data_IF_973698421156
#
_entry.id   IF_973698421156
#
_cell.length_a   1.000
_cell.length_b   1.000
_cell.length_c   1.000
_cell.angle_alpha   90.00
_cell.angle_beta   90.00
_cell.angle_gamma   90.00
#
_symmetry.space_group_name_H-M   'P 1'
#
loop_
_entity.id
_entity.type
_entity.pdbx_description
1 polymer ?
#
# COMPACT_ATOMS: atom_id res chain seq x y z
N UNK A 1 -6.25 -4.36 -29.97
CA UNK A 1 -5.93 -2.52 -30.15
C UNK A 1 -4.90 -3.05 -29.08
N UNK A 2 -3.96 -2.07 -29.27
CA UNK A 2 -2.88 -2.27 -28.15
C UNK A 2 -3.42 -1.22 -27.03
N UNK A 3 -3.18 -1.42 -25.86
CA UNK A 3 -3.63 -0.55 -24.65
C UNK A 3 -2.74 0.53 -24.83
N UNK A 4 -3.30 1.68 -24.55
CA UNK A 4 -2.26 2.85 -24.66
C UNK A 4 -2.22 3.17 -23.29
N UNK A 5 -0.33 2.64 -23.28
CA UNK A 5 0.32 3.13 -22.11
C UNK A 5 0.05 3.77 -20.99
N UNK A 6 -0.21 3.36 -19.86
CA UNK A 6 -0.74 4.11 -18.96
C UNK A 6 0.13 5.28 -18.86
N UNK A 7 0.22 6.46 -19.13
CA UNK A 7 0.60 7.51 -19.49
C UNK A 7 0.63 8.29 -18.00
N UNK A 8 1.45 8.82 -16.96
CA UNK A 8 0.90 8.87 -15.80
C UNK A 8 0.71 10.56 -16.27
N UNK A 9 -0.34 11.11 -15.79
CA UNK A 9 -1.09 12.24 -15.53
C UNK A 9 -0.63 13.05 -14.42
N UNK A 10 0.15 14.14 -15.07
CA UNK A 10 0.87 14.90 -13.72
C UNK A 10 -0.44 15.13 -12.50
N UNK A 11 -0.40 14.47 -11.59
CA UNK A 11 -1.13 14.92 -10.35
C UNK A 11 -1.00 15.84 -10.03
N UNK A 12 -1.83 17.03 -10.15
CA UNK A 12 -1.37 18.59 -9.31
C UNK A 12 -1.10 18.58 -8.21
N UNK A 13 -0.31 19.61 -7.26
CA UNK A 13 0.36 19.76 -5.93
C UNK A 13 -1.10 19.38 -4.94
N UNK A 14 -0.41 17.66 -4.43
CA UNK A 14 -0.99 17.01 -3.36
C UNK A 14 -0.58 17.30 -2.01
N UNK A 15 -1.92 17.98 -1.39
CA UNK A 15 -1.26 18.18 -0.16
C UNK A 15 -1.42 17.02 1.14
N UNK A 16 -0.24 16.43 1.43
CA UNK A 16 -0.33 15.35 2.44
C UNK A 16 0.40 16.03 4.05
N UNK A 17 -0.66 15.01 4.92
CA UNK A 17 -0.62 15.22 6.17
C UNK A 17 -0.40 14.08 6.33
N UNK A 18 0.15 13.45 7.78
CA UNK A 18 -0.20 12.66 8.68
C UNK A 18 -0.57 12.73 9.75
N UNK A 19 -1.61 11.76 9.89
CA UNK A 19 -2.73 12.03 11.02
C UNK A 19 -2.52 10.56 12.15
N UNK A 20 -2.62 10.36 13.24
CA UNK A 20 -2.45 9.41 14.14
C UNK A 20 -3.89 9.87 15.10
N UNK A 21 -3.99 8.40 14.46
CA UNK A 21 -5.28 7.71 15.85
C UNK A 21 -5.80 8.23 17.09
N UNK A 22 -6.86 8.65 17.84
CA UNK A 22 -6.90 9.16 19.33
C UNK A 22 -6.24 7.87 20.15
N UNK A 23 -6.35 6.81 19.77
CA UNK A 23 -5.46 5.61 20.61
C UNK A 23 -4.02 5.45 20.38
N UNK A 24 -3.63 6.53 19.38
CA UNK A 24 -2.15 6.58 18.99
C UNK A 24 -1.67 5.06 18.40
N UNK A 25 -2.43 4.00 17.88
CA UNK A 25 -2.05 2.68 17.46
C UNK A 25 -1.92 2.53 16.00
N UNK A 26 -2.30 3.66 15.16
CA UNK A 26 -2.15 3.72 13.69
C UNK A 26 -1.83 5.12 13.34
N UNK A 27 -1.21 5.31 12.23
CA UNK A 27 -0.99 6.10 11.56
C UNK A 27 -1.57 6.36 10.25
N UNK A 28 -2.38 7.87 9.66
CA UNK A 28 -2.78 7.70 8.48
C UNK A 28 -2.13 8.75 7.54
N UNK A 29 -1.60 8.32 6.51
CA UNK A 29 -1.03 9.49 5.43
C UNK A 29 -2.13 9.92 4.66
N UNK A 30 -2.80 11.04 4.49
CA UNK A 30 -3.69 11.71 4.09
C UNK A 30 -3.19 12.47 2.57
N UNK A 31 -3.64 12.37 1.61
CA UNK A 31 -3.83 13.38 0.37
C UNK A 31 -4.80 13.90 0.22
N UNK A 32 -4.32 15.25 0.06
CA UNK A 32 -5.94 16.03 -0.42
C UNK A 32 -5.32 16.32 -1.86
N UNK A 33 -6.44 16.36 -2.69
CA UNK A 33 -6.75 16.34 -3.87
C UNK A 33 -6.95 18.08 -4.42
N UNK A 34 -6.55 18.65 -5.23
CA UNK A 34 -6.95 20.11 -5.68
C UNK A 34 -8.43 20.35 -5.91
N UNK A 35 -9.40 19.19 -6.16
CA UNK A 35 -10.47 19.22 -5.98
C UNK A 35 -11.69 18.93 -4.82
N UNK A 36 -10.15 18.30 -3.87
CA UNK A 36 -10.87 18.30 -2.57
C UNK A 36 -11.33 17.29 -2.14
N UNK A 37 -11.06 16.26 -2.69
CA UNK A 37 -11.17 14.66 -2.35
C UNK A 37 -9.95 13.97 -1.30
N UNK A 38 -10.22 13.48 -0.54
CA UNK A 38 -8.70 13.00 0.29
C UNK A 38 -8.88 11.20 -0.58
N UNK A 39 -7.94 10.67 -0.05
CA UNK A 39 -7.30 10.14 -0.28
C UNK A 39 -6.65 9.23 0.84
N UNK A 40 -6.91 8.28 1.56
CA UNK A 40 -6.32 7.69 3.00
C UNK A 40 -5.43 6.56 2.94
N UNK A 41 -4.10 6.34 3.26
CA UNK A 41 -3.38 4.76 3.31
C UNK A 41 -3.19 5.22 4.98
N UNK A 42 -3.23 3.97 5.49
CA UNK A 42 -2.86 3.47 6.66
C UNK A 42 -1.73 2.64 6.92
N UNK A 43 -1.09 2.54 7.75
CA UNK A 43 0.35 1.75 8.15
C UNK A 43 -0.60 0.99 8.16
N UNK A 44 0.38 -0.48 7.93
CA UNK A 44 -0.29 -1.62 8.41
C UNK A 44 1.28 -2.85 8.67
N UNK A 45 1.01 -3.71 9.69
CA UNK A 45 1.80 -4.49 9.91
C UNK A 45 2.58 -5.18 8.56
N UNK A 46 3.66 -5.08 8.25
CA UNK A 46 3.80 -5.90 6.61
C UNK A 46 3.79 -7.72 6.61
N UNK A 47 4.17 -8.34 7.73
CA UNK A 47 3.49 -9.56 7.70
C UNK A 47 1.99 -9.92 7.85
N UNK A 48 1.17 -9.30 8.15
CA UNK A 48 -0.31 -9.11 8.27
C UNK A 48 -0.93 -8.98 7.08
N UNK A 49 -0.09 -7.80 6.46
CA UNK A 49 -0.26 -7.47 4.96
C UNK A 49 -0.42 -8.52 4.11
N UNK A 50 1.27 -9.00 3.85
CA UNK A 50 1.29 -10.26 3.35
C UNK A 50 0.56 -11.39 3.48
N UNK A 51 0.43 -11.75 4.34
CA UNK A 51 -1.00 -12.76 4.94
C UNK A 51 -2.41 -12.46 4.41
N UNK A 52 -2.75 -11.78 4.51
CA UNK A 52 -4.08 -11.29 3.73
C UNK A 52 -3.67 -10.77 2.06
N UNK A 53 -2.79 -10.95 2.01
CA UNK A 53 -2.48 -10.88 -0.05
C UNK A 53 -2.56 -12.40 -0.38
N UNK A 54 -2.98 -13.52 0.51
CA UNK A 54 -2.66 -14.73 -0.20
C UNK A 54 -1.59 -15.73 0.79
N UNK A 55 -0.41 -15.37 1.30
CA UNK A 55 0.70 -16.24 1.46
C UNK A 55 0.34 -16.57 2.53
N UNK A 56 0.17 -18.03 2.46
CA UNK A 56 -0.04 -19.41 3.31
C UNK A 56 1.30 -18.57 4.74
N UNK A 57 0.75 -18.82 5.96
CA UNK A 57 1.90 -19.27 6.83
C UNK A 57 2.38 -20.46 6.72
N UNK A 58 3.48 -20.96 6.13
CA UNK A 58 3.86 -22.05 6.02
C UNK A 58 5.09 -21.95 7.62
N UNK A 59 5.13 -23.55 8.11
CA UNK A 59 5.50 -24.01 9.36
C UNK A 59 7.39 -23.47 9.69
N UNK A 60 7.55 -23.05 8.22
CA UNK A 60 9.30 -23.10 8.23
C UNK A 60 9.52 -21.43 8.42
N UNK A 61 10.41 -20.89 8.90
CA UNK A 61 10.92 -20.27 9.33
C UNK A 61 10.95 -19.12 8.81
N UNK A 62 9.94 -18.75 7.23
CA UNK A 62 10.14 -17.55 6.84
C UNK A 62 9.77 -16.34 7.32
N UNK A 63 10.86 -15.11 6.73
CA UNK A 63 10.38 -14.16 7.45
C UNK A 63 10.13 -12.99 6.55
N UNK A 64 9.22 -12.06 7.34
CA UNK A 64 8.42 -11.27 6.23
C UNK A 64 8.82 -10.71 5.23
N UNK A 65 9.81 -10.27 4.80
CA UNK A 65 10.55 -10.37 3.54
C UNK A 65 10.46 -11.14 3.00
N UNK A 66 10.48 -12.24 2.90
CA UNK A 66 10.42 -13.39 2.07
C UNK A 66 8.92 -13.65 1.62
N UNK A 67 7.97 -12.92 2.36
CA UNK A 67 6.39 -12.87 1.98
C UNK A 67 6.63 -12.16 1.19
N UNK A 68 7.01 -10.89 0.75
CA UNK A 68 6.83 -9.90 0.10
C UNK A 68 7.79 -10.15 -0.74
N UNK A 69 8.63 -10.28 -1.00
CA UNK A 69 9.81 -11.16 -2.54
C UNK A 69 8.77 -11.83 -3.26
N UNK A 70 8.34 -13.26 -2.50
CA UNK A 70 7.44 -14.00 -3.01
C UNK A 70 5.95 -13.39 -4.17
N UNK A 71 5.35 -12.36 -2.88
CA UNK A 71 4.21 -11.85 -3.77
C UNK A 71 5.27 -11.04 -4.98
N UNK A 72 5.81 -10.10 -4.79
CA UNK A 72 6.24 -9.50 -5.83
C UNK A 72 6.81 -10.11 -6.81
N UNK A 73 7.10 -11.47 -6.66
CA UNK A 73 7.75 -12.32 -7.96
C UNK A 73 6.65 -12.54 -8.01
N UNK A 74 5.70 -12.91 -8.20
CA UNK A 74 4.10 -13.76 -8.19
C UNK A 74 3.22 -13.15 -8.63
N UNK A 75 3.32 -11.55 -8.81
CA UNK A 75 2.58 -10.31 -9.30
C UNK A 75 2.91 -10.37 -10.67
N UNK A 76 2.52 -11.61 -11.77
CA UNK A 76 2.13 -10.85 -12.93
C UNK A 76 1.04 -10.08 -13.16
N UNK A 77 1.65 -8.86 -14.01
CA UNK A 77 0.89 -7.92 -14.52
C UNK A 77 -0.52 -8.81 -15.73
#
# INVERSE_FOLDING_TARGET
>A
MPSEGLKPKPWGMLDVKVFTSEDRKQKFIVFKTPNGAYHVFTEVEAKDAAIKCGMKMEPTRANTRQFWDKLWKEGKN
#
